data_IF_850784415589
#
_entry.id   IF_850784415589
#
_cell.length_a   1.000
_cell.length_b   1.000
_cell.length_c   1.000
_cell.angle_alpha   90.00
_cell.angle_beta   90.00
_cell.angle_gamma   90.00
#
_symmetry.space_group_name_H-M   'P 1'
#
loop_
_entity.id
_entity.type
_entity.pdbx_description
1 polymer ?
#
# COMPACT_ATOMS: atom_id res chain seq x y z
N UNK A 1 -12.66 8.04 14.89
CA UNK A 1 -12.67 7.49 15.97
C UNK A 1 -12.59 6.25 15.69
N UNK A 2 -11.45 5.63 16.75
CA UNK A 2 -11.38 3.78 17.10
C UNK A 2 -12.12 3.63 18.01
N UNK A 3 -12.82 2.88 17.70
CA UNK A 3 -14.12 2.25 18.71
C UNK A 3 -13.25 1.59 20.15
N UNK A 4 -12.84 2.38 20.82
CA UNK A 4 -12.44 1.59 22.13
C UNK A 4 -13.25 1.49 22.98
N UNK A 5 -14.88 1.22 23.02
CA UNK A 5 -15.48 0.98 24.26
C UNK A 5 -16.39 -0.14 23.53
N UNK A 6 -15.97 -1.43 23.49
CA UNK A 6 -17.09 -2.39 23.19
C UNK A 6 -18.35 -1.99 22.31
N UNK A 7 -18.23 -0.90 21.58
CA UNK A 7 -19.65 -1.25 21.09
C UNK A 7 -19.53 -2.03 19.34
N UNK A 8 -19.95 -3.33 19.67
CA UNK A 8 -20.18 -3.90 18.56
C UNK A 8 -21.06 -2.55 17.12
N UNK A 9 -20.25 -2.05 15.98
CA UNK A 9 -20.67 -2.30 14.91
C UNK A 9 -21.12 -3.15 14.28
N UNK A 10 -22.38 -2.73 14.23
CA UNK A 10 -23.18 -3.46 13.38
C UNK A 10 -23.35 -3.25 11.63
N UNK A 11 -22.40 -3.64 11.09
CA UNK A 11 -22.41 -3.50 9.41
C UNK A 11 -23.19 -4.61 8.68
N UNK A 12 -23.46 -4.53 7.60
CA UNK A 12 -24.08 -5.55 6.85
C UNK A 12 -22.80 -6.43 6.45
N UNK A 13 -22.74 -7.73 6.74
CA UNK A 13 -21.78 -8.78 6.24
C UNK A 13 -22.71 -9.37 5.03
N UNK A 14 -22.00 -9.28 3.95
CA UNK A 14 -21.89 -9.66 2.76
C UNK A 14 -21.01 -11.22 2.73
N UNK A 15 -21.72 -12.50 2.77
CA UNK A 15 -21.06 -13.45 2.72
C UNK A 15 -20.52 -13.53 1.03
N UNK A 16 -19.67 -14.01 0.74
CA UNK A 16 -18.64 -13.15 0.46
C UNK A 16 -18.40 -13.88 -1.30
N UNK A 17 -19.26 -15.11 -1.57
CA UNK A 17 -19.15 -15.70 -2.78
C UNK A 17 -19.25 -14.83 -3.97
N UNK A 18 -19.88 -13.63 -3.91
CA UNK A 18 -20.24 -12.67 -5.31
C UNK A 18 -19.88 -11.29 -4.56
N UNK A 19 -18.96 -10.17 -5.84
CA UNK A 19 -18.88 -8.52 -5.52
C UNK A 19 -20.57 -8.10 -5.24
N UNK A 20 -20.78 -7.58 -4.53
CA UNK A 20 -22.15 -6.84 -3.99
C UNK A 20 -22.70 -5.74 -5.30
N UNK A 21 -21.27 -5.22 -5.76
CA UNK A 21 -21.53 -4.39 -6.85
C UNK A 21 -20.88 -2.88 -6.50
N UNK A 22 -20.67 -2.27 -6.86
CA UNK A 22 -19.67 -0.63 -6.38
C UNK A 22 -20.80 0.33 -5.84
N UNK A 23 -22.34 -0.12 -5.89
CA UNK A 23 -23.05 0.62 -4.92
C UNK A 23 -23.36 0.58 -3.79
N UNK A 24 -23.25 -0.88 -3.64
CA UNK A 24 -23.09 -1.42 -2.80
C UNK A 24 -22.04 -1.64 -1.45
N UNK A 25 -20.81 -1.52 -2.44
CA UNK A 25 -19.65 -1.36 -1.60
C UNK A 25 -19.65 -0.10 -1.13
N UNK A 26 -19.93 0.92 -2.21
CA UNK A 26 -19.78 2.35 -2.00
C UNK A 26 -20.93 2.72 -0.56
N UNK A 27 -21.84 1.92 -0.50
CA UNK A 27 -22.78 2.37 0.52
C UNK A 27 -21.80 1.55 2.14
N UNK A 28 -21.33 1.22 2.10
CA UNK A 28 -20.25 0.19 3.06
C UNK A 28 -19.57 1.26 3.22
N UNK A 29 -18.65 1.51 2.29
CA UNK A 29 -17.33 2.17 2.97
C UNK A 29 -18.29 3.93 3.56
N UNK A 30 -19.40 4.79 2.95
CA UNK A 30 -20.03 5.74 3.19
C UNK A 30 -20.11 5.72 4.50
N UNK A 31 -21.04 4.43 4.88
CA UNK A 31 -21.60 4.29 6.10
C UNK A 31 -20.22 4.03 7.31
N UNK A 32 -19.13 3.36 6.89
CA UNK A 32 -17.78 3.45 7.84
C UNK A 32 -17.47 4.50 8.03
N UNK A 33 -17.38 5.16 7.26
CA UNK A 33 -16.55 6.57 6.73
C UNK A 33 -17.60 7.58 8.35
N UNK A 34 -19.06 6.96 8.23
CA UNK A 34 -19.96 8.11 8.62
C UNK A 34 -19.78 7.78 10.44
N UNK A 35 -18.89 6.77 10.59
CA UNK A 35 -19.25 6.22 12.35
C UNK A 35 -17.58 6.76 12.85
N UNK A 36 -16.34 7.09 12.02
CA UNK A 36 -15.28 7.77 11.86
C UNK A 36 -14.52 6.99 11.81
N UNK A 37 -14.92 5.66 10.70
CA UNK A 37 -13.96 4.49 10.55
C UNK A 37 -13.05 5.14 9.49
N UNK A 38 -11.54 4.39 9.18
CA UNK A 38 -11.06 4.68 8.09
C UNK A 38 -11.07 3.29 6.93
N UNK A 39 -11.12 2.87 5.71
CA UNK A 39 -11.71 2.24 5.17
C UNK A 39 -10.62 1.40 4.05
N UNK A 40 -10.00 0.39 3.91
CA UNK A 40 -9.33 0.00 3.13
C UNK A 40 -10.18 -0.94 1.90
N UNK A 41 -9.54 -1.28 0.85
CA UNK A 41 -9.65 -2.04 -0.19
C UNK A 41 -8.58 -3.55 -0.03
N UNK A 42 -9.27 -4.71 0.13
CA UNK A 42 -8.10 -5.71 0.29
C UNK A 42 -7.99 -6.49 -1.20
N UNK A 43 -6.72 -6.94 -0.86
CA UNK A 43 -6.53 -8.32 -1.84
C UNK A 43 -7.46 -8.09 -3.27
N UNK A 44 -7.41 -6.98 -4.01
CA UNK A 44 -8.30 -6.53 -5.64
C UNK A 44 -8.49 -7.72 -6.84
N UNK A 45 -6.67 -8.44 -6.47
CA UNK A 45 -6.82 -9.38 -7.82
C UNK A 45 -7.15 -10.48 -7.22
N UNK A 46 -7.05 -11.01 -6.27
CA UNK A 46 -7.69 -12.25 -5.24
C UNK A 46 -9.42 -12.50 -5.35
N UNK A 47 -9.90 -11.24 -5.00
CA UNK A 47 -10.88 -10.70 -4.90
C UNK A 47 -11.96 -11.06 -6.64
N UNK A 48 -11.18 -11.09 -7.53
CA UNK A 48 -11.77 -11.14 -9.09
C UNK A 48 -12.51 -9.73 -10.00
N UNK A 49 -12.82 -8.57 -8.70
CA UNK A 49 -13.75 -7.86 -9.71
C UNK A 49 -12.73 -7.16 -10.43
N UNK A 50 -13.75 -6.50 -11.04
CA UNK A 50 -13.01 -5.65 -12.33
C UNK A 50 -12.31 -4.52 -11.96
N UNK A 51 -11.13 -4.01 -12.32
CA UNK A 51 -10.55 -2.98 -11.83
C UNK A 51 -11.35 -1.42 -12.08
N UNK A 52 -12.29 -1.50 -12.83
CA UNK A 52 -12.81 -0.67 -13.09
C UNK A 52 -13.80 -0.51 -12.41
N UNK A 53 -14.28 -1.52 -11.47
CA UNK A 53 -15.38 -1.02 -10.63
C UNK A 53 -14.48 -1.16 -9.42
N UNK A 54 -13.58 -1.69 -8.79
CA UNK A 54 -12.79 -1.04 -7.77
C UNK A 54 -12.56 0.21 -7.42
N UNK A 55 -11.61 0.80 -8.55
CA UNK A 55 -10.84 2.08 -9.18
C UNK A 55 -12.05 3.10 -8.84
N UNK A 56 -13.32 2.71 -9.21
CA UNK A 56 -14.39 4.25 -8.93
C UNK A 56 -14.72 4.09 -7.61
N UNK A 57 -14.15 3.49 -6.25
CA UNK A 57 -14.72 3.45 -4.90
C UNK A 57 -13.90 4.52 -4.50
N UNK A 58 -14.89 5.56 -3.82
CA UNK A 58 -14.22 6.85 -3.21
C UNK A 58 -14.26 6.89 -1.74
N UNK A 59 -13.67 7.82 -1.25
CA UNK A 59 -13.34 7.77 0.16
C UNK A 59 -12.35 6.71 1.06
N UNK A 60 -11.75 5.85 0.57
CA UNK A 60 -10.91 4.61 0.83
C UNK A 60 -9.89 5.64 1.10
N UNK A 61 -9.25 5.23 2.98
CA UNK A 61 -8.38 5.54 2.95
C UNK A 61 -6.65 5.12 2.17
N UNK A 62 -7.32 3.60 2.04
CA UNK A 62 -5.95 3.13 1.86
C UNK A 62 -6.10 1.84 0.27
N UNK A 63 -5.76 1.35 -0.16
CA UNK A 63 -5.45 0.01 -0.97
C UNK A 63 -4.38 -0.48 -0.75
N UNK A 64 -4.81 -2.03 -0.52
CA UNK A 64 -4.03 -2.86 -0.42
C UNK A 64 -3.15 -3.36 -1.49
N UNK A 65 -1.62 -3.23 -1.39
CA UNK A 65 -0.67 -2.89 -2.73
C UNK A 65 0.04 -4.47 -2.81
N UNK A 66 0.11 -5.19 -1.43
CA UNK A 66 0.81 -6.42 -1.54
C UNK A 66 -0.08 -7.19 -0.20
N UNK A 67 -0.31 -8.42 -0.31
CA UNK A 67 -0.64 -9.05 -0.02
C UNK A 67 -0.39 -10.52 0.61
N UNK A 68 0.17 -10.82 1.98
CA UNK A 68 1.19 -11.73 1.33
C UNK A 68 0.49 -13.24 1.42
N UNK A 69 -0.13 -13.77 2.21
CA UNK A 69 -1.19 -14.67 1.87
C UNK A 69 -1.67 -14.99 0.33
N UNK A 70 -2.52 -14.01 0.00
CA UNK A 70 -2.90 -14.55 -1.64
C UNK A 70 -1.22 -14.26 -2.11
N UNK A 71 -0.22 -13.85 -1.63
CA UNK A 71 0.94 -14.43 -2.73
C UNK A 71 0.96 -15.95 -2.43
N UNK A 72 1.08 -16.27 -1.44
CA UNK A 72 1.88 -18.00 -0.93
C UNK A 72 0.50 -18.79 -1.54
N UNK A 73 -0.37 -18.27 -1.14
CA UNK A 73 -1.86 -19.36 -1.60
C UNK A 73 -1.99 -19.62 -3.13
N UNK A 74 -1.60 -18.52 -4.39
CA UNK A 74 -2.29 -18.29 -5.22
C UNK A 74 -1.56 -17.30 -6.08
N UNK A 75 0.00 -16.65 -5.61
CA UNK A 75 0.30 -16.26 -6.45
C UNK A 75 -0.17 -14.45 -7.00
N UNK A 76 -1.32 -14.20 -6.00
CA UNK A 76 -1.87 -13.21 -6.64
C UNK A 76 -1.49 -11.89 -5.42
N UNK A 77 -0.30 -11.96 -4.56
CA UNK A 77 0.03 -10.57 -3.83
C UNK A 77 -0.38 -9.55 -3.95
N UNK A 78 0.33 -9.54 -5.70
CA UNK A 78 1.17 -7.98 -6.04
C UNK A 78 -0.15 -7.26 -6.69
N UNK A 79 -0.45 -5.86 -5.81
CA UNK A 79 -2.03 -5.46 -6.94
C UNK A 79 -1.59 -3.71 -6.70
N UNK A 80 -0.33 -3.72 -7.06
CA UNK A 80 0.21 -1.80 -7.53
C UNK A 80 -0.84 -1.58 -8.54
N UNK A 81 -1.11 -2.71 -9.71
CA UNK A 81 -2.17 -2.03 -10.55
C UNK A 81 -3.46 -0.82 -10.63
N UNK A 82 -3.96 -1.82 -9.31
CA UNK A 82 -4.92 -1.47 -9.07
C UNK A 82 -4.58 -0.01 -8.65
N UNK A 83 -4.05 0.49 -7.65
CA UNK A 83 -3.87 1.58 -6.71
C UNK A 83 -3.05 2.40 -7.89
N UNK A 84 -1.98 2.28 -9.09
CA UNK A 84 -1.67 3.44 -9.57
C UNK A 84 -2.56 3.81 -10.65
N UNK A 85 -3.74 3.01 -10.99
CA UNK A 85 -4.84 3.02 -11.95
C UNK A 85 -5.89 4.33 -10.93
N UNK A 86 -6.16 4.15 -9.84
CA UNK A 86 -6.72 5.01 -8.84
C UNK A 86 -6.46 6.30 -8.98
N UNK A 87 -5.08 6.70 -8.95
CA UNK A 87 -4.15 7.40 -8.72
C UNK A 87 -4.25 8.68 -9.95
N UNK A 88 -4.67 7.82 -11.04
CA UNK A 88 -3.69 8.03 -12.35
C UNK A 88 -5.52 8.76 -12.64
N UNK A 89 -6.32 8.23 -12.31
CA UNK A 89 -8.24 9.03 -12.23
C UNK A 89 -8.23 9.95 -11.05
N UNK A 90 -7.07 10.41 -10.35
CA UNK A 90 -7.16 11.44 -9.26
C UNK A 90 -7.64 11.34 -8.44
N UNK A 91 -8.04 9.75 -7.94
CA UNK A 91 -7.93 9.36 -6.70
C UNK A 91 -7.35 9.23 -5.81
N UNK A 92 -6.47 9.73 -4.96
CA UNK A 92 -5.67 9.65 -4.44
C UNK A 92 -5.94 9.16 -2.85
N UNK A 93 -5.34 7.85 -3.12
CA UNK A 93 -5.29 6.85 -2.03
C UNK A 93 -4.13 6.46 -1.26
N UNK A 94 -3.81 6.22 -0.13
CA UNK A 94 -2.69 5.35 0.41
C UNK A 94 -2.66 4.20 -0.09
N UNK A 95 -1.18 3.72 0.21
CA UNK A 95 -0.89 2.03 -0.44
C UNK A 95 -0.64 1.40 0.74
N UNK A 96 -0.59 -0.05 1.23
CA UNK A 96 -0.14 -0.47 2.25
C UNK A 96 -0.38 -1.78 2.07
N UNK A 97 0.78 -2.86 2.63
CA UNK A 97 1.08 -4.16 1.90
C UNK A 97 0.52 -4.31 3.53
N UNK A 98 0.20 -5.85 3.67
CA UNK A 98 -0.35 -7.06 4.75
C UNK A 98 -0.03 -8.47 4.54
N UNK A 99 -0.13 -8.94 5.60
CA UNK A 99 0.66 -10.73 5.96
C UNK A 99 -1.07 -11.25 4.94
N UNK A 100 -2.15 -10.64 5.74
CA UNK A 100 -3.45 -10.82 5.88
C UNK A 100 -3.21 -12.93 5.71
N UNK A 101 -3.23 -12.78 7.80
CA UNK A 101 -2.20 -14.01 7.92
C UNK A 101 -3.45 -15.14 8.51
N UNK A 102 -3.48 -16.21 7.96
CA UNK A 102 -4.53 -17.30 7.74
C UNK A 102 -3.52 -18.47 8.95
N UNK A 103 -2.27 -19.01 8.58
CA UNK A 103 -1.26 -19.60 8.87
C UNK A 103 -1.90 -21.29 8.65
N UNK A 104 -2.25 -21.15 6.99
CA UNK A 104 -2.75 -22.51 7.33
C UNK A 104 -2.08 -23.40 7.11
N UNK A 105 -2.09 -24.96 6.90
CA UNK A 105 -1.19 -25.68 7.11
C UNK A 105 -0.01 -26.19 6.36
N UNK A 106 -0.30 -25.94 5.30
CA UNK A 106 0.60 -25.79 3.91
C UNK A 106 1.72 -25.33 4.11
N UNK A 107 1.38 -24.05 4.25
CA UNK A 107 2.69 -22.42 4.60
C UNK A 107 2.12 -21.89 5.65
N UNK A 108 3.55 -20.63 5.59
CA UNK A 108 3.44 -20.20 7.10
C UNK A 108 3.51 -18.30 6.56
N UNK A 109 2.02 -17.83 6.35
CA UNK A 109 1.77 -16.78 6.08
C UNK A 109 2.10 -15.50 6.87
N UNK A 110 2.81 -15.38 7.96
CA UNK A 110 3.66 -14.41 8.57
C UNK A 110 4.74 -13.43 8.29
N UNK A 111 5.04 -12.19 8.73
CA UNK A 111 5.58 -11.36 8.37
C UNK A 111 6.45 -11.05 6.73
N UNK A 112 5.58 -11.79 6.08
CA UNK A 112 5.84 -11.35 4.85
C UNK A 112 5.29 -10.02 3.83
N UNK A 113 4.38 -9.30 4.48
CA UNK A 113 3.75 -8.11 4.14
C UNK A 113 3.23 -6.80 5.69
N UNK A 114 3.89 -6.28 5.44
CA UNK A 114 3.88 -5.27 6.80
C UNK A 114 3.54 -3.94 6.24
N UNK A 115 3.27 -2.56 7.29
CA UNK A 115 3.65 -1.73 6.94
C UNK A 115 4.74 -0.94 8.31
N UNK A 116 5.62 -0.02 8.20
CA UNK A 116 6.49 0.06 8.96
C UNK A 116 5.99 1.72 9.05
N UNK A 117 5.35 1.98 10.91
CA UNK A 117 4.95 3.67 10.84
C UNK A 117 6.06 4.59 11.44
N UNK A 118 6.04 5.64 11.12
CA UNK A 118 7.05 6.15 11.69
C UNK A 118 6.26 7.36 12.86
N UNK A 119 6.34 6.48 13.94
CA UNK A 119 5.78 6.99 15.08
C UNK A 119 6.52 7.46 16.63
N UNK A 120 5.87 8.41 16.85
CA UNK A 120 7.13 8.92 18.25
C UNK A 120 6.93 7.82 19.50
N UNK A 121 5.86 6.82 19.25
CA UNK A 121 5.48 6.21 20.66
C UNK A 121 4.68 5.32 19.72
N UNK A 122 4.66 4.01 21.10
CA UNK A 122 4.09 2.71 21.07
C UNK A 122 2.18 2.67 21.60
N UNK A 123 2.08 3.97 21.20
CA UNK A 123 0.25 3.95 21.67
C UNK A 123 -0.39 4.37 20.16
N UNK A 124 -1.72 4.12 20.58
CA UNK A 124 -2.66 3.74 19.68
C UNK A 124 -2.56 4.75 18.82
N UNK A 125 -3.05 6.01 19.90
CA UNK A 125 -3.28 7.56 18.63
C UNK A 125 -2.37 7.74 18.39
N UNK A 126 -1.01 8.03 18.71
CA UNK A 126 0.16 8.19 18.44
C UNK A 126 0.20 7.24 16.89
N UNK A 127 0.14 5.90 16.89
CA UNK A 127 0.18 5.01 15.47
C UNK A 127 -0.78 5.76 14.39
N UNK A 128 -2.31 5.60 14.87
CA UNK A 128 -3.26 6.46 14.07
C UNK A 128 -2.89 7.13 13.67
N UNK A 129 -2.85 8.09 14.42
CA UNK A 129 -2.53 9.72 13.10
C UNK A 129 -1.24 9.86 12.90
N UNK A 130 -0.11 9.01 13.02
CA UNK A 130 0.66 8.77 11.67
C UNK A 130 0.58 7.87 10.52
N UNK A 131 -0.51 6.87 10.73
CA UNK A 131 -1.15 5.91 9.47
C UNK A 131 -2.07 6.77 8.64
N UNK A 132 -2.64 7.92 9.20
CA UNK A 132 -3.53 8.61 8.49
C UNK A 132 -3.20 9.75 7.86
N UNK A 133 -1.81 10.11 8.78
CA UNK A 133 -1.01 11.25 7.98
C UNK A 133 -0.34 10.78 6.36
N UNK A 134 0.26 9.60 6.43
CA UNK A 134 0.65 8.72 5.73
C UNK A 134 2.23 8.65 5.97
N UNK A 135 2.60 9.22 7.44
CA UNK A 135 4.07 8.88 7.70
C UNK A 135 4.31 7.28 8.01
N UNK A 136 4.17 6.50 7.18
CA UNK A 136 3.97 5.25 6.98
C UNK A 136 5.20 4.40 5.83
N UNK A 137 5.64 3.65 5.55
CA UNK A 137 5.83 3.04 4.24
C UNK A 137 5.59 1.32 4.27
N UNK A 138 4.98 0.46 3.03
CA UNK A 138 4.73 -0.61 2.60
C UNK A 138 6.33 -1.63 2.84
N UNK A 139 6.13 -2.73 3.37
CA UNK A 139 8.34 -3.43 3.47
C UNK A 139 7.25 -4.71 2.99
N UNK A 140 8.18 -5.48 2.74
CA UNK A 140 8.50 -6.69 2.83
C UNK A 140 9.36 -7.50 2.99
N UNK A 141 10.70 -6.85 4.17
CA UNK A 141 11.87 -6.87 4.67
C UNK A 141 12.68 -5.67 4.33
N UNK A 142 13.17 -5.11 3.67
CA UNK A 142 13.76 -3.85 3.50
C UNK A 142 13.15 -2.46 4.24
N UNK A 143 14.22 -1.84 4.56
CA UNK A 143 13.44 -0.63 5.64
C UNK A 143 13.68 0.29 4.80
N UNK A 144 12.98 1.51 4.84
CA UNK A 144 13.41 2.77 4.45
C UNK A 144 13.70 3.62 5.66
N UNK A 145 15.00 4.61 5.63
CA UNK A 145 15.60 5.08 6.62
C UNK A 145 14.98 6.60 6.80
N UNK A 146 14.91 6.97 5.46
CA UNK A 146 14.56 8.85 5.29
C UNK A 146 13.81 8.70 3.47
N UNK A 147 12.54 9.29 3.57
CA UNK A 147 12.48 9.94 2.05
C UNK A 147 11.91 11.25 2.34
N UNK A 148 11.84 11.80 1.11
CA UNK A 148 11.08 12.85 0.94
C UNK A 148 11.74 13.59 -0.31
N UNK A 149 11.09 15.02 -0.28
CA UNK A 149 11.34 16.04 -1.60
C UNK A 149 12.76 17.03 -0.96
N UNK A 150 13.68 17.15 -1.37
CA UNK A 150 14.72 18.13 -1.14
C UNK A 150 15.30 18.89 -1.97
N UNK A 151 15.37 20.06 -2.36
CA UNK A 151 15.64 20.99 -3.95
C UNK A 151 15.20 20.17 -4.69
N UNK A 152 13.83 20.25 -5.15
CA UNK A 152 12.67 19.60 -5.90
C UNK A 152 13.70 18.39 -6.55
N UNK A 153 14.11 17.75 -5.79
CA UNK A 153 14.75 15.98 -5.76
C UNK A 153 13.41 15.32 -5.02
N UNK A 154 12.70 13.95 -4.92
CA UNK A 154 12.60 13.65 -4.29
C UNK A 154 13.06 12.34 -4.42
N UNK A 155 14.19 11.76 -3.11
CA UNK A 155 15.01 11.21 -2.35
C UNK A 155 13.83 10.08 -1.70
N UNK A 156 15.01 8.30 -1.38
CA UNK A 156 14.82 7.70 -0.47
C UNK A 156 16.68 7.29 0.20
N UNK A 157 16.48 7.02 1.09
CA UNK A 157 17.26 6.30 1.93
C UNK A 157 17.13 4.93 2.20
N UNK A 158 17.83 3.82 2.19
CA UNK A 158 17.39 2.70 2.72
C UNK A 158 18.22 1.59 3.03
N UNK A 159 17.91 0.99 3.45
CA UNK A 159 18.46 -0.47 3.65
C UNK A 159 19.36 -0.84 2.26
N UNK A 160 20.56 -1.70 2.44
CA UNK A 160 20.98 -2.17 0.88
C UNK A 160 20.19 -2.99 0.36
N UNK A 161 19.73 -2.42 -1.10
CA UNK A 161 18.95 -3.44 -1.99
C UNK A 161 19.81 -3.25 -3.37
N UNK A 162 18.99 -3.76 -4.56
CA UNK A 162 19.71 -4.10 -5.87
C UNK A 162 19.07 -3.14 -6.79
N UNK A 163 17.74 -2.44 -6.32
CA UNK A 163 16.92 -1.97 -6.89
C UNK A 163 16.08 -0.47 -6.50
N UNK A 164 16.31 0.32 -7.01
CA UNK A 164 15.56 1.71 -6.55
C UNK A 164 14.62 1.97 -7.47
N UNK A 165 13.46 2.03 -7.97
CA UNK A 165 12.57 2.81 -8.69
C UNK A 165 11.83 4.13 -8.76
N UNK A 166 11.90 4.99 -9.04
CA UNK A 166 10.72 6.30 -9.24
C UNK A 166 9.85 6.21 -10.32
N UNK A 167 8.53 5.54 -9.85
CA UNK A 167 7.55 5.86 -10.92
C UNK A 167 6.96 7.07 -10.65
N UNK A 168 6.33 7.95 -12.45
CA UNK A 168 5.71 8.85 -12.29
C UNK A 168 4.51 8.69 -13.05
N UNK A 169 3.46 9.50 -12.98
CA UNK A 169 2.06 9.58 -13.68
C UNK A 169 2.37 9.93 -15.10
N UNK A 170 3.43 10.00 -15.40
CA UNK A 170 3.70 10.69 -17.03
C UNK A 170 4.30 9.37 -17.65
N UNK A 171 4.62 9.39 -19.23
CA UNK A 171 4.59 8.43 -20.07
C UNK A 171 6.18 7.12 -19.39
N UNK A 172 6.23 6.34 -19.60
CA UNK A 172 7.58 5.05 -18.79
C UNK A 172 8.49 6.02 -18.58
N UNK A 173 8.99 6.44 -19.98
CA UNK A 173 10.29 7.20 -20.09
C UNK A 173 10.80 8.38 -18.89
N UNK A 174 9.25 9.13 -18.26
CA UNK A 174 10.05 9.97 -16.51
C UNK A 174 10.49 8.81 -15.80
N UNK A 175 9.54 7.59 -15.98
CA UNK A 175 10.60 7.07 -14.57
C UNK A 175 11.74 6.69 -14.58
N UNK A 176 12.69 6.63 -13.32
CA UNK A 176 13.94 5.89 -13.34
C UNK A 176 14.34 5.14 -12.23
N UNK A 177 15.00 4.56 -12.92
CA UNK A 177 15.37 3.18 -12.12
C UNK A 177 17.13 3.15 -11.86
N UNK A 178 17.22 2.65 -10.59
CA UNK A 178 18.50 2.58 -10.29
C UNK A 178 18.67 1.27 -10.05
N UNK A 179 19.91 0.75 -10.88
CA UNK A 179 20.73 -1.23 -10.50
C UNK A 179 21.41 -0.75 -9.77
N UNK A 180 21.67 -1.60 -8.69
CA UNK A 180 23.48 -1.87 -8.05
C UNK A 180 24.19 -2.60 -9.28
N UNK A 181 25.31 -2.14 -8.91
CA UNK A 181 26.09 -2.49 -9.93
C UNK A 181 27.45 -2.99 -9.45
N UNK A 182 28.55 -2.55 -8.55
CA UNK A 182 29.68 -3.53 -7.65
C UNK A 182 28.93 -2.95 -6.55
N UNK A 183 28.38 -2.30 -6.17
CA UNK A 183 27.49 -2.01 -4.54
C UNK A 183 26.21 -1.98 -4.45
N UNK A 184 25.59 -2.21 -3.18
CA UNK A 184 24.02 -2.29 -2.78
C UNK A 184 23.48 -1.05 -3.06
N UNK A 185 22.96 -0.47 -3.65
CA UNK A 185 21.95 0.87 -3.61
C UNK A 185 21.69 1.05 -1.91
N UNK A 186 21.91 2.18 -1.41
CA UNK A 186 21.28 2.69 -0.05
C UNK A 186 20.88 4.20 -0.22
N UNK A 187 20.89 4.81 -1.33
CA UNK A 187 20.19 5.63 -1.47
C UNK A 187 19.80 5.93 -3.16
N UNK A 188 18.51 6.73 -3.23
CA UNK A 188 18.48 7.36 -4.51
C UNK A 188 17.62 8.47 -4.91
N UNK A 189 17.99 9.44 -5.68
CA UNK A 189 16.91 10.65 -5.88
C UNK A 189 16.19 10.94 -7.49
N UNK A 190 15.02 11.57 -7.66
CA UNK A 190 14.76 11.55 -8.71
C UNK A 190 14.87 13.24 -8.73
N UNK A 191 15.07 13.94 -10.05
CA UNK A 191 14.31 15.09 -10.24
C UNK A 191 13.12 15.58 -10.56
N UNK A 192 12.28 16.41 -9.62
CA UNK A 192 11.12 16.61 -10.19
C UNK A 192 10.57 17.57 -11.33
N UNK A 193 10.09 17.52 -12.34
CA UNK A 193 9.77 18.02 -13.78
C UNK A 193 8.60 19.59 -13.17
N UNK A 194 7.85 19.10 -11.84
CA UNK A 194 6.66 19.86 -11.67
C UNK A 194 5.27 19.69 -12.67
N UNK A 195 5.69 18.59 -13.34
CA UNK A 195 4.28 18.03 -14.02
C UNK A 195 3.80 16.87 -12.97
N UNK A 196 4.40 16.32 -12.43
CA UNK A 196 4.28 14.71 -11.47
C UNK A 196 2.70 15.23 -10.28
N UNK A 197 1.99 14.08 -10.84
CA UNK A 197 0.84 13.98 -9.80
C UNK A 197 1.21 13.25 -8.78
N UNK A 198 1.85 12.81 -8.88
CA UNK A 198 2.98 11.53 -7.42
C UNK A 198 3.67 10.95 -8.17
N UNK A 199 4.84 10.40 -7.23
CA UNK A 199 6.03 9.41 -7.60
C UNK A 199 6.29 8.47 -6.82
N UNK A 200 5.73 7.29 -6.93
CA UNK A 200 5.97 6.21 -6.41
C UNK A 200 7.19 5.69 -6.39
N UNK A 201 7.77 5.34 -4.92
CA UNK A 201 9.13 4.83 -5.21
C UNK A 201 8.87 3.08 -4.50
N UNK A 202 9.40 2.37 -5.52
CA UNK A 202 9.90 1.13 -5.24
C UNK A 202 11.18 0.80 -5.00
N UNK A 203 11.11 -0.48 -4.48
CA UNK A 203 13.05 -1.10 -4.34
C UNK A 203 13.02 -2.33 -3.87
N UNK A 204 13.90 -3.07 -4.25
CA UNK A 204 14.00 -4.76 -4.40
C UNK A 204 15.36 -4.93 -3.46
N UNK A 205 14.82 -5.55 -2.51
CA UNK A 205 16.12 -6.67 -1.35
C UNK A 205 17.06 -7.19 -2.46
N UNK A 206 18.24 -6.91 -1.93
CA UNK A 206 19.28 -8.35 -2.50
C UNK A 206 18.91 -9.78 -1.97
N UNK A 207 18.54 -10.45 -2.76
CA UNK A 207 17.86 -11.75 -2.91
C UNK A 207 19.44 -12.33 -2.40
N UNK A 208 19.67 -13.35 -1.13
CA UNK A 208 20.46 -14.16 -0.82
C UNK A 208 20.74 -14.68 -2.11
N UNK A 209 21.73 -15.18 -2.67
CA UNK A 209 21.79 -16.09 -3.70
C UNK A 209 22.06 -17.37 -2.94
N UNK A 210 21.10 -18.15 -3.01
CA UNK A 210 20.74 -19.62 -2.73
C UNK A 210 22.15 -20.24 -3.73
#
# INVERSE_FOLDING_TARGET
>A
RLFTSGERLTVPVYTTDSWPGVKAAQDRIDLLRSKGCFTTYNHPLWSRVDPEEVCSLQGLWAMEIYNHGSELGFGEGHTTFFWERMLKQGNFVSAFASDDNHNPPEYFDSFGGYVCVCSESLDHESIVNHLLAGDYYSSQGPEICQWGIRENHVFVECSPCSRICFVTDGPTYNSRMHLMQATPLTHAEHPLNGTESYVPVSYTHLRAHE
#
